data_IF_065345453049
#
_entry.id   IF_065345453049
#
_cell.length_a   1.000
_cell.length_b   1.000
_cell.length_c   1.000
_cell.angle_alpha   90.00
_cell.angle_beta   90.00
_cell.angle_gamma   90.00
#
_symmetry.space_group_name_H-M   'P 1'
#
loop_
_entity.id
_entity.type
_entity.pdbx_description
1 polymer ?
#
# COMPACT_ATOMS: atom_id res chain seq x y z
N UNK A 1 -24.65 9.01 1.26
CA UNK A 1 -23.55 8.29 1.97
C UNK A 1 -22.25 8.75 1.38
N UNK A 2 -21.12 8.83 2.19
CA UNK A 2 -19.75 9.20 1.38
C UNK A 2 -19.27 8.05 1.80
N UNK A 3 -18.43 7.51 0.46
CA UNK A 3 -17.98 6.12 0.53
C UNK A 3 -15.89 6.37 0.39
N UNK A 4 -15.96 5.69 1.25
CA UNK A 4 -14.35 5.98 1.31
C UNK A 4 -13.30 4.77 0.35
N UNK A 5 -12.59 5.37 -0.56
CA UNK A 5 -12.00 4.97 -1.28
C UNK A 5 -10.62 5.04 -0.99
N UNK A 6 -9.47 3.58 -0.97
CA UNK A 6 -8.62 3.61 -1.09
C UNK A 6 -7.64 3.01 -2.05
N UNK A 7 -6.20 3.93 -2.58
CA UNK A 7 -5.43 3.29 -3.14
C UNK A 7 -4.10 3.31 -2.40
N UNK A 8 -4.06 1.69 -3.09
CA UNK A 8 -2.70 1.13 -2.80
C UNK A 8 -1.65 1.80 -3.98
N UNK A 9 -0.47 2.03 -3.01
CA UNK A 9 0.91 2.27 -3.93
C UNK A 9 1.98 1.46 -3.35
N UNK A 10 2.75 0.68 -4.52
CA UNK A 10 4.04 0.33 -4.17
C UNK A 10 5.30 1.48 -4.14
N UNK A 11 5.79 1.82 -3.71
CA UNK A 11 7.13 2.96 -3.18
C UNK A 11 8.42 2.09 -3.56
N UNK A 12 8.81 3.23 -4.47
CA UNK A 12 10.27 2.71 -4.20
C UNK A 12 11.13 2.54 -3.19
N UNK A 13 11.68 1.19 -2.60
CA UNK A 13 12.52 1.38 -1.93
C UNK A 13 13.69 2.46 -1.67
N UNK A 14 13.99 3.26 -1.84
CA UNK A 14 14.74 4.59 -1.67
C UNK A 14 14.26 6.10 -0.72
N UNK A 15 15.62 6.54 -0.60
CA UNK A 15 15.59 7.96 0.01
C UNK A 15 14.03 9.09 -0.57
N UNK A 16 13.61 8.92 -1.70
CA UNK A 16 12.75 9.65 -2.78
C UNK A 16 11.06 9.00 -2.10
N UNK A 17 11.04 7.61 -2.14
CA UNK A 17 9.71 6.62 -1.65
C UNK A 17 8.63 7.19 -3.17
N UNK A 18 9.22 7.28 -4.03
CA UNK A 18 8.51 7.25 -5.29
C UNK A 18 7.40 6.28 -5.49
N UNK A 19 6.14 6.61 -5.93
CA UNK A 19 5.45 5.82 -6.65
C UNK A 19 5.73 4.89 -7.63
N UNK A 20 5.83 3.46 -7.90
CA UNK A 20 6.08 2.83 -9.28
C UNK A 20 4.33 2.05 -9.40
N UNK A 21 3.71 1.58 -8.45
CA UNK A 21 2.67 1.16 -8.95
C UNK A 21 1.31 1.74 -8.02
N UNK A 22 0.89 2.14 -8.75
CA UNK A 22 -0.81 2.40 -8.22
C UNK A 22 -1.64 1.39 -8.44
N UNK A 23 -2.63 1.01 -7.52
CA UNK A 23 -4.13 0.11 -7.59
C UNK A 23 -4.76 0.45 -6.89
N UNK A 24 -6.45 0.16 -7.00
CA UNK A 24 -7.63 0.49 -6.59
C UNK A 24 -7.45 -0.57 -5.11
N UNK A 25 -7.20 -1.40 -5.50
CA UNK A 25 -6.99 -2.57 -3.94
C UNK A 25 -5.88 -3.28 -3.39
N UNK A 26 -5.79 -4.07 -2.84
CA UNK A 26 -4.27 -4.60 -2.19
C UNK A 26 -4.36 -6.13 -3.25
N UNK A 27 -5.47 -6.88 -3.36
CA UNK A 27 -5.36 -7.49 -4.72
C UNK A 27 -4.98 -7.24 -5.81
N UNK A 28 -5.49 -5.97 -6.27
CA UNK A 28 -4.91 -5.38 -7.57
C UNK A 28 -3.65 -5.20 -7.69
N UNK A 29 -2.75 -4.37 -6.29
CA UNK A 29 -1.44 -4.04 -6.22
C UNK A 29 -1.05 -5.53 -6.16
N UNK A 30 -1.28 -6.53 -5.36
CA UNK A 30 -0.32 -8.02 -5.53
C UNK A 30 -0.28 -8.48 -6.80
N UNK A 31 -1.80 -8.78 -7.54
CA UNK A 31 -1.53 -9.20 -9.18
C UNK A 31 -0.28 -8.12 -9.99
N UNK A 32 -0.17 -7.04 -9.50
CA UNK A 32 0.74 -6.01 -9.77
C UNK A 32 1.87 -6.38 -9.70
N UNK A 33 2.45 -6.54 -9.00
CA UNK A 33 3.86 -6.81 -7.97
C UNK A 33 3.86 -8.25 -7.99
N UNK A 34 3.52 -9.05 -8.04
CA UNK A 34 3.49 -10.88 -7.73
C UNK A 34 3.49 -11.05 -6.23
N UNK A 35 3.17 -10.08 -5.29
CA UNK A 35 3.28 -10.29 -3.92
C UNK A 35 1.27 -10.54 -4.07
N UNK A 36 1.53 -11.06 -2.58
CA UNK A 36 0.11 -11.45 -1.96
C UNK A 36 -0.81 -10.56 -1.14
N UNK A 37 -2.15 -10.09 -1.61
CA UNK A 37 -2.53 -9.42 -0.58
C UNK A 37 -2.58 -9.31 0.65
N UNK A 38 -2.36 -10.79 1.22
CA UNK A 38 -2.31 -10.75 2.51
C UNK A 38 -0.83 -10.18 3.19
N UNK A 39 0.12 -10.89 2.68
CA UNK A 39 1.77 -9.86 2.72
C UNK A 39 1.40 -8.08 3.03
N UNK A 40 1.05 -7.82 1.63
CA UNK A 40 0.70 -6.81 1.73
C UNK A 40 0.22 -6.01 3.01
N UNK A 41 -1.18 -6.02 3.27
CA UNK A 41 -2.00 -5.66 4.38
C UNK A 41 -1.52 -5.68 5.25
N UNK A 42 -0.55 -7.23 5.78
CA UNK A 42 0.65 -7.39 6.89
C UNK A 42 1.35 -6.34 7.12
N UNK A 43 2.15 -6.24 6.22
CA UNK A 43 3.30 -5.44 6.22
C UNK A 43 2.90 -3.75 6.48
N UNK A 44 2.09 -3.28 5.67
CA UNK A 44 1.24 -2.30 6.09
C UNK A 44 1.03 -2.07 7.68
N UNK A 45 0.17 -2.88 7.95
CA UNK A 45 -0.30 -2.74 9.28
C UNK A 45 0.79 -2.84 10.24
N UNK A 46 1.49 -3.23 10.29
CA UNK A 46 2.79 -3.45 10.88
C UNK A 46 3.83 -2.53 10.81
N UNK A 47 3.50 -1.53 9.50
CA UNK A 47 4.86 -0.27 9.86
C UNK A 47 3.88 0.62 10.11
N UNK A 48 2.18 1.13 10.06
CA UNK A 48 1.67 1.44 10.75
C UNK A 48 1.23 1.79 12.00
N UNK A 49 1.76 0.26 13.01
CA UNK A 49 1.72 0.77 14.03
C UNK A 49 3.21 0.53 14.51
N UNK A 50 4.26 1.06 13.90
CA UNK A 50 5.35 1.01 14.29
C UNK A 50 6.42 0.29 14.36
N UNK A 51 6.10 -1.15 14.19
CA UNK A 51 6.63 -2.81 14.55
C UNK A 51 7.68 -3.17 13.33
N UNK A 52 7.40 -2.07 11.85
CA UNK A 52 8.44 -2.50 11.43
C UNK A 52 9.25 -1.36 10.79
N UNK A 53 10.04 -1.04 10.44
CA UNK A 53 10.84 0.63 9.78
C UNK A 53 10.53 0.69 8.75
N UNK A 54 10.69 -0.14 7.86
CA UNK A 54 10.58 -0.28 5.86
C UNK A 54 9.05 -1.20 5.84
N UNK A 55 8.96 -0.13 4.95
CA UNK A 55 7.50 -0.95 4.02
C UNK A 55 7.59 -0.07 2.78
N UNK A 56 7.30 -1.08 1.86
CA UNK A 56 7.11 -0.58 0.68
C UNK A 56 5.75 -0.05 0.02
N UNK A 57 4.52 -0.64 1.20
CA UNK A 57 3.61 -0.35 0.92
C UNK A 57 2.98 0.96 1.24
N UNK A 58 1.98 2.22 0.54
CA UNK A 58 1.47 2.83 1.31
C UNK A 58 -0.16 2.69 0.81
N UNK A 59 -1.06 3.50 1.84
CA UNK A 59 -2.02 3.63 1.42
C UNK A 59 -3.00 5.04 1.66
N UNK A 60 -3.41 5.53 0.62
CA UNK A 60 -4.28 6.67 0.62
C UNK A 60 -5.64 6.65 0.65
N UNK A 61 -6.07 7.10 1.44
CA UNK A 61 -7.46 7.60 1.63
C UNK A 61 -8.31 8.60 1.05
N UNK A 62 -9.05 8.02 -0.15
CA UNK A 62 -9.81 9.49 -0.85
C UNK A 62 -11.07 9.76 -0.23
N UNK A 63 -11.65 10.24 0.19
CA UNK A 63 -12.84 11.19 0.34
C UNK A 63 -13.68 11.37 -0.80
N UNK A 64 -14.82 10.69 -0.93
CA UNK A 64 -15.95 11.07 -2.39
C UNK A 64 -17.01 12.36 -1.53
#
# INVERSE_FOLDING_TARGET
MKRKKYIWIRISGDVYELPEVLADSAEELAAKTGSSPGTIKTEYCKWSKGKIKKCRWRRVELEE
#
